data_IF_713833897541
#
_entry.id   IF_713833897541
#
_cell.length_a   1.000
_cell.length_b   1.000
_cell.length_c   1.000
_cell.angle_alpha   90.00
_cell.angle_beta   90.00
_cell.angle_gamma   90.00
#
_symmetry.space_group_name_H-M   'P 1'
#
loop_
_entity.id
_entity.type
_entity.pdbx_description
1 polymer ?
#
# COMPACT_ATOMS: atom_id res chain seq x y z
N UNK A 1 -9.08 -1.61 -17.27
CA UNK A 1 -8.64 -1.26 -15.97
C UNK A 1 -7.27 -0.73 -15.62
N UNK A 2 -7.50 0.24 -15.19
CA UNK A 2 -6.22 1.18 -14.82
C UNK A 2 -4.77 0.02 -14.22
N UNK A 3 -5.34 -0.87 -13.13
CA UNK A 3 -4.70 -1.62 -11.99
C UNK A 3 -3.80 -2.62 -13.43
N UNK A 4 -4.28 -3.08 -14.35
CA UNK A 4 -3.29 -3.68 -15.56
C UNK A 4 -2.28 -3.36 -15.81
N UNK A 5 -2.25 -1.84 -16.12
CA UNK A 5 -1.22 -1.58 -16.51
C UNK A 5 -0.11 -1.00 -15.34
N UNK A 6 -0.39 -1.65 -14.15
CA UNK A 6 0.61 -1.23 -12.98
C UNK A 6 2.01 -2.81 -13.29
N UNK A 7 1.72 -3.50 -14.03
CA UNK A 7 2.49 -4.95 -14.20
C UNK A 7 3.64 -4.28 -15.12
N UNK A 8 4.43 -5.27 -14.93
CA UNK A 8 5.00 -5.65 -15.91
C UNK A 8 5.08 -5.90 -17.04
N UNK A 9 3.79 -6.57 -17.58
CA UNK A 9 3.18 -6.81 -18.54
C UNK A 9 1.31 -6.77 -18.24
N UNK A 10 0.87 -6.18 -19.43
CA UNK A 10 -0.52 -6.04 -18.92
C UNK A 10 -1.16 -6.79 -20.31
N UNK A 11 -2.46 -7.22 -20.40
CA UNK A 11 -3.38 -7.59 -21.05
C UNK A 11 -4.12 -6.66 -22.25
N UNK A 12 -4.06 -6.42 -23.25
CA UNK A 12 -4.97 -5.58 -23.72
C UNK A 12 -6.71 -6.34 -24.39
N UNK A 13 -7.36 -6.04 -22.93
CA UNK A 13 -8.79 -7.27 -22.74
C UNK A 13 -9.42 -6.55 -23.89
N UNK A 14 -9.72 -5.47 -23.69
CA UNK A 14 -10.83 -4.53 -25.46
C UNK A 14 -10.24 -5.36 -26.75
N UNK A 15 -9.25 -5.13 -26.98
CA UNK A 15 -8.48 -5.83 -28.35
C UNK A 15 -8.94 -7.38 -28.58
N UNK A 16 -8.44 -8.22 -27.49
CA UNK A 16 -8.90 -9.37 -27.28
C UNK A 16 -10.05 -9.66 -27.17
N UNK A 17 -10.93 -8.96 -26.45
CA UNK A 17 -12.37 -9.53 -26.22
C UNK A 17 -13.69 -8.63 -27.49
N UNK A 18 -13.32 -7.53 -27.89
CA UNK A 18 -13.73 -6.75 -28.29
C UNK A 18 -13.53 -6.51 -30.09
N UNK A 19 -12.47 -6.41 -30.08
CA UNK A 19 -11.98 -7.03 -31.70
C UNK A 19 -11.54 -7.97 -32.24
N UNK A 20 -10.93 -8.94 -31.37
CA UNK A 20 -10.96 -10.60 -31.64
C UNK A 20 -9.59 -10.87 -31.71
N UNK A 21 -8.58 -9.78 -31.30
CA UNK A 21 -7.13 -10.44 -31.33
C UNK A 21 -6.81 -10.93 -31.07
N UNK A 22 -5.50 -11.97 -31.77
CA UNK A 22 -4.90 -12.63 -31.44
C UNK A 22 -4.11 -12.59 -29.57
N UNK A 23 -4.51 -13.62 -28.98
CA UNK A 23 -3.73 -13.73 -27.67
C UNK A 23 -2.36 -13.26 -27.43
N UNK A 24 -2.15 -12.04 -27.15
CA UNK A 24 -0.99 -11.19 -26.57
C UNK A 24 -0.74 -10.81 -24.75
N UNK A 25 0.43 -9.88 -24.72
CA UNK A 25 0.79 -9.47 -23.97
C UNK A 25 1.28 -8.22 -24.18
N UNK A 26 0.91 -6.96 -23.62
CA UNK A 26 1.53 -5.86 -23.90
C UNK A 26 2.37 -5.10 -22.89
N UNK A 27 3.63 -4.27 -22.77
CA UNK A 27 4.40 -3.60 -21.47
C UNK A 27 3.56 -3.21 -20.96
N UNK A 28 3.32 -3.34 -19.74
CA UNK A 28 3.17 -2.29 -18.48
C UNK A 28 3.74 -0.93 -18.48
N UNK A 29 3.71 -0.38 -17.29
CA UNK A 29 4.41 0.70 -16.40
C UNK A 29 5.55 -0.07 -15.29
N UNK A 30 5.28 -1.21 -15.53
CA UNK A 30 6.52 -2.03 -14.79
C UNK A 30 6.78 -1.45 -13.13
N UNK A 31 6.10 -0.61 -12.95
CA UNK A 31 6.12 -0.02 -11.33
C UNK A 31 7.37 -1.19 -10.55
N UNK A 32 6.57 -1.93 -9.94
CA UNK A 32 7.56 -2.86 -9.30
C UNK A 32 9.10 -3.63 -9.24
N UNK A 33 9.29 -3.16 -10.67
CA UNK A 33 10.69 -3.45 -11.33
C UNK A 33 12.01 -2.31 -10.54
N UNK A 34 11.81 -1.65 -10.67
CA UNK A 34 12.85 -0.29 -9.34
C UNK A 34 13.24 -1.35 -8.06
N UNK A 35 12.21 -2.22 -7.40
CA UNK A 35 12.17 -3.09 -6.59
C UNK A 35 12.62 -4.55 -6.53
N UNK A 36 13.30 -4.69 -8.11
CA UNK A 36 12.99 -6.01 -8.66
C UNK A 36 12.44 -7.30 -8.76
N UNK A 37 11.37 -6.97 -8.60
CA UNK A 37 9.70 -7.91 -8.57
C UNK A 37 9.38 -7.46 -10.99
N UNK A 38 9.03 -8.84 -10.95
CA UNK A 38 8.37 -8.80 -12.59
C UNK A 38 7.11 -9.39 -12.31
N UNK A 39 6.04 -8.78 -12.16
CA UNK A 39 4.71 -8.66 -11.32
C UNK A 39 3.59 -8.30 -12.98
N UNK A 40 2.90 -9.76 -13.08
CA UNK A 40 2.10 -8.92 -14.02
C UNK A 40 0.52 -8.94 -13.05
N UNK A 41 -0.52 -7.88 -13.03
CA UNK A 41 -1.30 -7.85 -11.89
C UNK A 41 -3.12 -7.96 -13.25
N UNK A 42 -4.20 -8.93 -12.83
CA UNK A 42 -4.78 -9.39 -13.11
C UNK A 42 -5.96 -9.26 -12.20
N UNK A 43 -6.82 -7.60 -12.76
CA UNK A 43 -7.94 -7.12 -11.57
C UNK A 43 -9.16 -8.08 -11.76
N UNK A 44 -10.16 -8.63 -11.32
CA UNK A 44 -11.46 -8.91 -12.06
C UNK A 44 -11.16 -10.78 -11.62
N UNK A 45 -10.36 -10.92 -11.48
CA UNK A 45 -10.26 -11.95 -11.25
C UNK A 45 -11.10 -12.99 -11.21
N UNK A 46 -11.87 -12.79 -10.37
CA UNK A 46 -13.60 -13.34 -10.21
C UNK A 46 -14.31 -13.16 -11.37
N UNK A 47 -14.75 -12.43 -12.08
CA UNK A 47 -15.62 -11.53 -12.36
C UNK A 47 -16.36 -12.46 -12.98
N UNK A 48 -17.80 -12.33 -12.77
CA UNK A 48 -18.95 -13.41 -13.29
C UNK A 48 -20.08 -12.48 -13.68
N UNK A 49 -19.76 -11.34 -14.55
CA UNK A 49 -20.41 -10.40 -15.06
C UNK A 49 -21.53 -11.33 -16.28
N UNK A 50 -20.76 -12.66 -16.89
CA UNK A 50 -21.03 -13.29 -18.01
C UNK A 50 -22.59 -14.43 -17.53
N UNK A 51 -22.14 -14.62 -16.32
CA UNK A 51 -23.63 -15.40 -15.73
C UNK A 51 -23.24 -16.72 -16.24
N UNK A 52 -23.76 -17.72 -16.05
CA UNK A 52 -23.82 -18.84 -16.33
C UNK A 52 -23.44 -19.76 -18.26
N UNK A 53 -23.64 -18.33 -18.58
CA UNK A 53 -23.69 -18.79 -20.01
C UNK A 53 -22.10 -18.32 -20.95
N UNK A 54 -21.18 -17.98 -19.95
CA UNK A 54 -20.06 -16.88 -20.59
C UNK A 54 -19.00 -16.96 -19.34
N UNK A 55 -17.95 -17.20 -18.93
CA UNK A 55 -16.81 -17.02 -18.13
C UNK A 55 -16.10 -15.49 -18.94
N UNK A 56 -16.53 -15.11 -17.64
CA UNK A 56 -15.66 -13.79 -17.62
C UNK A 56 -14.99 -13.62 -16.66
N UNK A 57 -13.88 -14.78 -15.90
CA UNK A 57 -13.30 -14.77 -15.12
C UNK A 57 -12.13 -14.10 -15.43
N UNK A 58 -10.91 -13.90 -14.22
CA UNK A 58 -9.53 -13.32 -15.06
C UNK A 58 -9.56 -12.20 -16.23
N UNK A 59 -10.24 -10.84 -15.56
CA UNK A 59 -10.76 -9.52 -16.20
C UNK A 59 -11.22 -9.65 -17.64
N UNK A 60 -12.42 -10.57 -17.53
CA UNK A 60 -13.25 -10.38 -18.71
C UNK A 60 -13.23 -11.94 -19.68
N UNK A 61 -11.38 -12.22 -19.44
CA UNK A 61 -11.02 -12.97 -20.39
C UNK A 61 -11.40 -14.53 -20.55
N UNK A 62 -11.94 -14.95 -19.07
CA UNK A 62 -12.04 -16.07 -19.25
C UNK A 62 -10.93 -17.41 -18.86
N UNK A 63 -11.26 -18.24 -18.08
CA UNK A 63 -10.32 -19.45 -17.86
C UNK A 63 -9.38 -20.04 -19.07
N UNK A 64 -10.05 -20.18 -19.92
CA UNK A 64 -9.76 -20.83 -21.24
C UNK A 64 -8.92 -20.09 -21.96
N UNK A 65 -9.05 -18.89 -22.01
CA UNK A 65 -8.21 -18.08 -22.74
C UNK A 65 -6.86 -17.68 -21.68
N UNK A 66 -7.32 -17.20 -20.65
CA UNK A 66 -6.22 -17.02 -19.48
C UNK A 66 -5.29 -17.83 -19.30
N UNK A 67 -5.54 -19.33 -19.50
CA UNK A 67 -4.74 -20.85 -19.67
C UNK A 67 -3.62 -20.39 -20.77
N UNK A 68 -4.31 -20.17 -21.96
CA UNK A 68 -3.40 -19.48 -23.17
C UNK A 68 -2.54 -18.91 -23.01
N UNK A 69 -3.04 -17.84 -22.39
CA UNK A 69 -2.55 -16.85 -22.00
C UNK A 69 -1.01 -16.48 -21.16
N UNK A 70 -1.30 -17.58 -20.22
CA UNK A 70 -0.18 -17.57 -19.25
C UNK A 70 1.00 -18.50 -19.83
N UNK A 71 0.91 -19.21 -21.17
CA UNK A 71 1.75 -19.88 -21.61
C UNK A 71 2.93 -19.21 -22.65
N UNK A 72 2.50 -17.80 -22.73
CA UNK A 72 2.81 -16.93 -23.54
C UNK A 72 3.57 -16.14 -22.58
N UNK A 73 3.91 -15.66 -21.58
CA UNK A 73 4.56 -15.73 -20.26
C UNK A 73 5.84 -15.76 -20.46
N UNK A 74 6.85 -14.53 -20.31
CA UNK A 74 8.29 -15.21 -19.84
C UNK A 74 8.32 -16.22 -18.81
N UNK A 75 9.59 -16.68 -18.76
CA UNK A 75 10.00 -17.57 -17.56
C UNK A 75 10.02 -16.85 -16.28
N UNK A 76 9.48 -17.48 -14.98
CA UNK A 76 9.58 -16.69 -14.29
C UNK A 76 8.65 -15.79 -13.84
N UNK A 77 8.42 -14.91 -14.25
CA UNK A 77 6.91 -14.16 -14.15
C UNK A 77 5.87 -14.56 -13.17
N UNK A 78 5.92 -13.76 -12.27
CA UNK A 78 4.55 -13.74 -11.06
C UNK A 78 3.28 -13.13 -11.70
N UNK A 79 2.25 -13.23 -11.29
CA UNK A 79 0.56 -13.18 -11.60
C UNK A 79 0.60 -13.00 -10.29
N UNK A 80 -0.06 -11.66 -10.20
CA UNK A 80 -1.04 -11.56 -9.10
C UNK A 80 -2.36 -11.37 -9.50
N UNK A 81 -3.40 -12.01 -9.29
CA UNK A 81 -4.65 -11.99 -9.48
C UNK A 81 -5.55 -11.14 -8.35
N UNK A 82 -6.39 -10.29 -8.59
CA UNK A 82 -6.85 -9.86 -7.80
C UNK A 82 -8.44 -9.67 -7.86
N UNK A 83 -9.20 -10.32 -6.67
CA UNK A 83 -10.65 -10.20 -6.63
C UNK A 83 -11.70 -8.83 -7.25
N UNK A 84 -12.82 -8.72 -7.24
CA UNK A 84 -13.32 -7.36 -7.19
C UNK A 84 -13.63 -6.78 -6.38
N UNK A 85 -13.89 -5.90 -6.24
CA UNK A 85 -13.97 -5.23 -4.71
C UNK A 85 -12.59 -5.72 -3.41
N UNK A 86 -11.47 -5.81 -3.99
CA UNK A 86 -10.46 -6.17 -3.25
C UNK A 86 -9.23 -5.41 -3.81
N UNK A 87 -8.17 -5.27 -2.92
CA UNK A 87 -7.00 -5.03 -2.81
C UNK A 87 -6.29 -5.48 -2.44
N UNK A 88 -4.77 -5.51 -3.15
CA UNK A 88 -3.37 -5.88 -2.47
C UNK A 88 -2.66 -4.86 -1.81
N UNK A 89 -2.38 -4.58 -1.07
CA UNK A 89 -1.03 -3.51 -0.30
C UNK A 89 0.16 -4.34 -0.02
N UNK A 90 1.22 -3.41 -0.79
CA UNK A 90 2.37 -4.16 -0.93
C UNK A 90 3.41 -3.09 0.30
N UNK A 91 3.77 -4.06 0.93
CA UNK A 91 4.63 -2.91 2.30
C UNK A 91 6.15 -3.65 1.91
N UNK A 92 7.07 -2.87 1.75
CA UNK A 92 8.16 -3.34 1.35
C UNK A 92 8.83 -2.82 2.67
N UNK A 93 8.93 -2.52 3.58
CA UNK A 93 9.54 -1.30 4.68
C UNK A 93 9.42 -2.71 5.56
N UNK A 94 8.20 -3.83 5.49
CA UNK A 94 7.25 -4.51 6.43
C UNK A 94 7.63 -6.15 5.74
N UNK A 95 8.80 -5.87 4.45
CA UNK A 95 8.42 -7.13 3.66
C UNK A 95 7.14 -8.10 3.59
N UNK A 96 5.86 -7.42 3.37
CA UNK A 96 4.71 -8.26 3.53
C UNK A 96 3.56 -7.53 2.53
N UNK A 97 2.90 -8.42 2.02
CA UNK A 97 1.25 -7.97 1.30
C UNK A 97 0.59 -8.54 2.19
N UNK A 98 -0.96 -7.55 2.06
CA UNK A 98 -2.11 -6.90 2.99
C UNK A 98 -3.19 -7.26 1.84
N UNK A 99 -4.03 -8.36 1.92
CA UNK A 99 -5.04 -8.33 1.52
C UNK A 99 -6.32 -7.60 2.38
N UNK A 100 -6.93 -6.59 1.37
CA UNK A 100 -7.82 -5.87 1.77
C UNK A 100 -8.86 -5.78 0.93
N UNK A 101 -10.25 -5.83 1.70
CA UNK A 101 -11.54 -5.76 0.90
C UNK A 101 -12.30 -7.10 1.13
N UNK A 102 -13.17 -7.71 -0.16
CA UNK A 102 -14.05 -8.81 0.31
C UNK A 102 -13.68 -10.00 -0.45
N UNK A 103 -12.82 -10.28 -1.59
CA UNK A 103 -12.15 -11.34 -1.84
C UNK A 103 -11.05 -11.73 -1.61
N UNK A 104 -10.31 -12.35 -2.28
CA UNK A 104 -8.99 -12.96 -2.30
C UNK A 104 -8.05 -12.37 -3.31
N UNK A 105 -6.79 -12.79 -2.93
CA UNK A 105 -5.29 -12.46 -4.28
C UNK A 105 -5.39 -13.77 -4.22
N UNK A 106 -4.76 -14.15 -5.60
CA UNK A 106 -4.06 -15.19 -6.00
C UNK A 106 -2.76 -14.93 -6.65
N UNK A 107 -1.52 -15.15 -6.02
CA UNK A 107 -0.41 -15.68 -6.75
C UNK A 107 -0.31 -16.37 -7.48
N UNK A 108 0.47 -16.44 -8.84
CA UNK A 108 0.45 -17.85 -9.39
C UNK A 108 1.93 -17.59 -10.23
N UNK A 109 2.51 -18.25 -9.81
CA UNK A 109 4.58 -18.33 -9.81
C UNK A 109 5.06 -19.64 -9.79
N UNK A 110 5.67 -20.11 -11.16
CA UNK A 110 6.08 -21.08 -11.58
C UNK A 110 5.45 -22.71 -11.24
N UNK A 111 4.18 -22.12 -11.95
CA UNK A 111 3.06 -23.10 -11.92
C UNK A 111 2.39 -23.54 -10.61
N UNK A 112 2.60 -22.53 -9.59
CA UNK A 112 1.96 -23.07 -8.35
C UNK A 112 1.15 -21.54 -8.38
N UNK A 113 0.11 -21.99 -7.69
CA UNK A 113 -1.17 -21.04 -7.35
C UNK A 113 -0.84 -21.09 -5.55
N UNK A 114 -1.32 -19.50 -5.35
CA UNK A 114 -1.29 -19.34 -3.78
C UNK A 114 -2.51 -18.75 -3.23
N UNK A 115 -3.51 -18.48 -3.08
CA UNK A 115 -4.77 -18.17 -2.62
C UNK A 115 -4.63 -17.52 -1.40
N UNK A 116 -4.70 -16.22 -0.86
CA UNK A 116 -4.80 -15.39 0.20
C UNK A 116 -6.18 -14.69 0.60
N UNK A 117 -6.74 -15.35 1.67
CA UNK A 117 -8.27 -14.65 2.00
C UNK A 117 -8.27 -13.19 2.45
N UNK A 118 -9.53 -12.69 2.54
CA UNK A 118 -9.76 -11.37 2.82
C UNK A 118 -8.81 -11.34 4.42
N UNK A 119 -8.35 -10.26 4.76
CA UNK A 119 -8.00 -9.29 5.92
C UNK A 119 -6.24 -10.47 6.23
N UNK A 120 -6.20 -11.27 4.98
CA UNK A 120 -4.70 -11.81 5.50
C UNK A 120 -3.27 -11.25 5.30
N UNK A 121 -2.74 -11.52 5.65
CA UNK A 121 -1.18 -10.87 5.26
C UNK A 121 -0.03 -12.00 5.31
N UNK A 122 0.95 -11.91 4.03
CA UNK A 122 1.37 -13.32 3.38
C UNK A 122 3.23 -12.36 2.87
N UNK A 123 4.03 -13.13 3.21
CA UNK A 123 4.80 -12.75 2.40
C UNK A 123 5.50 -12.23 1.42
N UNK A 124 5.93 -10.99 1.56
CA UNK A 124 6.31 -10.55 -0.21
C UNK A 124 7.07 -11.40 -1.05
N UNK A 125 8.01 -11.83 -0.04
CA UNK A 125 8.51 -13.09 -1.03
C UNK A 125 8.21 -14.36 -2.41
N UNK A 126 6.74 -13.93 -2.04
CA UNK A 126 6.02 -15.07 -2.72
C UNK A 126 5.87 -14.10 -4.46
N UNK A 127 6.36 -13.03 -4.12
CA UNK A 127 5.80 -12.00 -5.51
C UNK A 127 7.36 -12.49 -6.66
N UNK A 128 8.04 -12.67 -5.58
CA UNK A 128 9.31 -13.09 -6.45
C UNK A 128 10.92 -12.56 -5.52
N UNK A 129 12.02 -12.12 -5.96
CA UNK A 129 13.25 -11.77 -4.82
C UNK A 129 12.97 -10.34 -5.07
N UNK A 130 13.40 -9.09 -4.17
CA UNK A 130 12.73 -8.43 -4.44
C UNK A 130 13.70 -7.51 -3.37
N UNK A 131 14.19 -6.05 -3.56
CA UNK A 131 15.12 -5.19 -2.63
C UNK A 131 14.47 -3.78 -2.49
N UNK A 132 15.22 -3.03 -1.55
CA UNK A 132 14.50 -1.63 -1.24
C UNK A 132 15.61 -0.71 -1.97
N UNK A 133 15.63 -0.03 -3.04
CA UNK A 133 16.62 0.84 -3.70
C UNK A 133 16.62 1.92 -2.63
N UNK A 134 17.93 1.62 -1.83
CA UNK A 134 18.24 2.11 -1.02
C UNK A 134 18.76 3.88 -1.35
N UNK A 135 19.17 3.75 -2.37
CA UNK A 135 20.36 4.64 -3.30
C UNK A 135 19.49 5.20 -4.99
N UNK A 136 18.46 5.21 -4.44
CA UNK A 136 18.06 5.53 -6.27
C UNK A 136 18.65 4.27 -7.13
N UNK A 137 19.22 3.75 -6.18
CA UNK A 137 19.59 2.39 -7.43
C UNK A 137 18.59 1.55 -8.46
N UNK A 138 19.05 2.32 -10.07
CA UNK A 138 17.75 2.03 -11.10
C UNK A 138 17.10 2.92 -11.35
N UNK A 139 16.36 3.81 -10.68
CA UNK A 139 15.70 5.22 -10.42
C UNK A 139 16.73 6.01 -11.25
N UNK A 140 15.87 7.03 -12.38
CA UNK A 140 16.59 7.96 -12.93
C UNK A 140 16.86 9.01 -11.60
N UNK A 141 18.08 9.82 -11.64
CA UNK A 141 18.32 10.30 -10.58
C UNK A 141 17.76 11.82 -10.48
N UNK A 142 16.98 12.35 -11.37
CA UNK A 142 16.02 13.64 -11.43
C UNK A 142 15.05 12.95 -10.54
N UNK A 143 14.23 11.91 -11.07
CA UNK A 143 13.10 11.30 -10.71
C UNK A 143 13.49 11.41 -8.97
N UNK A 144 14.53 10.45 -8.72
CA UNK A 144 14.57 10.17 -7.46
C UNK A 144 14.97 11.40 -6.72
N UNK A 145 16.11 12.41 -6.75
CA UNK A 145 15.98 13.58 -6.41
C UNK A 145 14.54 14.39 -6.18
N UNK A 146 13.59 14.42 -7.29
CA UNK A 146 11.95 15.08 -6.93
C UNK A 146 11.57 14.30 -6.06
N UNK A 147 11.75 13.07 -5.91
CA UNK A 147 10.89 11.82 -4.77
C UNK A 147 11.34 12.56 -3.11
N UNK A 148 12.61 12.89 -3.17
CA UNK A 148 13.42 12.82 -1.61
C UNK A 148 12.63 14.57 -1.24
N UNK A 149 12.75 15.40 -2.24
CA UNK A 149 12.25 16.63 -2.20
C UNK A 149 10.84 16.81 -1.91
N UNK A 150 10.16 16.13 -2.50
CA UNK A 150 8.51 16.12 -2.07
C UNK A 150 8.24 15.09 -0.71
N UNK A 151 9.31 14.59 -0.46
CA UNK A 151 9.21 13.61 0.99
C UNK A 151 9.80 14.31 1.94
N UNK A 152 11.02 15.19 1.99
CA UNK A 152 10.94 16.60 2.68
C UNK A 152 9.97 17.24 2.88
N UNK A 153 9.40 18.15 2.22
CA UNK A 153 8.08 19.01 1.97
C UNK A 153 7.32 18.44 2.29
N UNK A 154 6.55 17.31 2.57
CA UNK A 154 5.61 16.45 3.15
C UNK A 154 5.89 16.18 4.37
N UNK A 155 7.35 15.95 5.10
CA UNK A 155 7.51 16.42 6.44
C UNK A 155 7.55 17.47 7.25
N UNK A 156 8.17 18.39 6.71
CA UNK A 156 8.24 19.91 6.77
C UNK A 156 6.76 20.58 6.84
N UNK A 157 5.58 20.34 6.14
CA UNK A 157 4.30 20.46 6.02
C UNK A 157 3.84 19.82 6.89
N UNK A 158 3.85 18.60 7.23
CA UNK A 158 3.61 17.79 8.71
C UNK A 158 4.26 18.63 10.31
N UNK A 159 5.25 18.64 10.27
CA UNK A 159 5.99 19.32 11.04
C UNK A 159 5.17 20.84 11.43
N UNK A 160 4.87 21.66 10.32
CA UNK A 160 4.35 22.74 10.91
C UNK A 160 2.99 22.73 11.11
N UNK A 161 2.10 21.50 10.54
CA UNK A 161 1.05 21.54 11.34
C UNK A 161 1.01 20.80 12.79
N UNK A 162 2.22 20.15 12.92
CA UNK A 162 2.25 19.64 14.59
C UNK A 162 2.67 20.74 15.36
N UNK A 163 2.01 22.16 15.50
CA UNK A 163 2.04 22.99 16.70
C UNK A 163 0.92 23.14 17.27
N UNK A 164 1.08 22.42 18.34
CA UNK A 164 0.40 23.25 19.61
C UNK A 164 -0.47 24.23 19.68
N UNK A 165 -1.40 24.04 19.88
CA UNK A 165 -2.75 25.73 19.95
C UNK A 165 -2.67 26.57 21.37
N UNK A 166 -2.24 27.62 21.71
CA UNK A 166 -2.42 28.27 22.71
C UNK A 166 -3.40 27.88 23.84
N UNK A 167 -4.28 26.82 23.20
CA UNK A 167 -4.93 25.97 24.29
C UNK A 167 -4.10 25.04 25.00
N UNK A 168 -3.73 24.08 23.83
CA UNK A 168 -2.64 23.26 24.62
C UNK A 168 -1.53 23.50 25.31
N UNK A 169 -0.98 24.84 24.95
CA UNK A 169 -0.07 25.49 26.07
C UNK A 169 -0.22 25.63 27.24
N UNK A 170 -1.74 26.65 27.09
CA UNK A 170 -1.81 26.92 28.88
C UNK A 170 -2.59 25.62 29.47
N UNK A 171 -3.20 24.57 28.89
CA UNK A 171 -3.34 23.55 29.37
C UNK A 171 -1.76 23.17 30.39
N UNK A 172 -0.75 23.19 29.59
CA UNK A 172 0.62 22.75 29.92
C UNK A 172 0.92 23.19 31.15
N UNK A 173 0.71 24.67 30.92
CA UNK A 173 0.98 25.40 32.25
C UNK A 173 0.16 25.54 33.60
N UNK A 174 -0.86 25.66 33.02
CA UNK A 174 -1.93 24.67 34.27
C UNK A 174 -1.74 23.36 34.94
N UNK A 175 -1.17 22.05 34.14
CA UNK A 175 -0.92 20.89 34.92
C UNK A 175 0.54 21.52 35.52
N UNK A 176 1.54 22.06 35.54
CA UNK A 176 2.58 22.63 35.37
C UNK A 176 2.56 23.06 36.96
N UNK A 177 1.26 23.94 37.20
CA UNK A 177 1.10 24.73 38.29
C UNK A 177 0.77 23.99 39.15
N UNK A 178 -0.18 22.74 39.14
CA UNK A 178 -0.74 21.94 39.70
C UNK A 178 -0.01 20.94 40.07
N UNK A 179 0.96 20.47 39.65
CA UNK A 179 2.27 19.57 40.24
C UNK A 179 3.16 20.21 41.08
N UNK A 180 3.51 21.39 41.13
CA UNK A 180 4.01 22.39 41.98
C UNK A 180 3.13 22.56 43.09
N UNK A 181 1.92 22.50 43.18
CA UNK A 181 1.22 22.22 44.09
C UNK A 181 1.03 21.29 44.88
N UNK A 182 1.57 20.21 44.36
CA UNK A 182 1.69 18.74 44.58
C UNK A 182 0.12 17.83 44.31
N UNK A 183 -0.88 18.90 43.38
CA UNK A 183 -2.05 18.70 42.94
C UNK A 183 -2.43 17.14 42.19
N UNK A 184 -1.98 16.21 42.27
CA UNK A 184 -1.40 14.96 41.12
C UNK A 184 -2.96 14.75 40.32
N UNK A 185 -4.49 15.01 41.52
CA UNK A 185 -5.38 14.95 40.93
C UNK A 185 -5.79 15.81 39.38
N UNK A 186 -5.42 16.88 39.91
CA UNK A 186 -5.60 18.14 38.55
C UNK A 186 -4.76 17.69 37.48
N UNK A 187 -3.75 17.55 37.93
CA UNK A 187 -2.69 17.66 37.22
C UNK A 187 -2.65 16.00 36.37
N UNK A 188 -3.37 15.17 36.71
CA UNK A 188 -3.83 13.81 35.74
C UNK A 188 -5.06 14.25 35.04
N UNK A 189 -5.66 14.71 35.78
CA UNK A 189 -6.75 15.34 34.60
C UNK A 189 -6.96 16.22 33.32
N UNK A 190 -5.80 17.62 33.74
CA UNK A 190 -5.58 18.32 32.47
C UNK A 190 -4.27 17.60 31.20
N UNK A 191 -4.12 16.36 31.93
CA UNK A 191 -2.71 15.31 30.70
C UNK A 191 -3.91 14.87 30.28
N UNK A 192 -5.18 14.14 30.63
CA UNK A 192 -6.22 13.59 30.26
C UNK A 192 -6.87 14.40 28.93
N UNK A 193 -6.95 15.41 29.41
CA UNK A 193 -7.29 17.09 28.22
C UNK A 193 -6.38 17.17 27.07
N UNK A 194 -4.94 17.29 27.43
CA UNK A 194 -4.39 17.48 26.05
C UNK A 194 -3.87 16.32 25.34
N UNK A 195 -4.39 15.14 26.22
CA UNK A 195 -4.39 13.55 25.26
C UNK A 195 -5.77 13.93 24.48
N UNK A 196 -6.43 14.21 24.55
CA UNK A 196 -7.99 14.43 24.07
C UNK A 196 -8.08 15.42 22.71
N UNK A 197 -6.63 16.48 22.96
CA UNK A 197 -6.30 17.34 21.79
C UNK A 197 -5.28 16.69 21.04
N UNK A 198 -4.97 15.51 20.70
CA UNK A 198 -4.17 14.92 20.14
C UNK A 198 -2.46 15.16 20.56
N UNK A 199 -2.29 15.31 22.48
CA UNK A 199 -1.43 15.84 22.29
C UNK A 199 -0.81 15.08 23.51
N UNK A 200 0.23 13.75 23.48
CA UNK A 200 1.33 13.69 24.61
C UNK A 200 1.89 14.12 25.44
N UNK A 201 1.51 14.26 26.68
CA UNK A 201 3.01 15.38 27.48
C UNK A 201 3.86 14.56 28.08
N UNK A 202 5.15 14.60 27.83
CA UNK A 202 6.11 13.82 28.61
C UNK A 202 7.12 14.57 29.42
N UNK A 203 7.86 14.27 30.91
CA UNK A 203 7.89 15.44 31.42
C UNK A 203 9.37 14.77 31.53
N UNK A 204 10.32 16.10 31.20
CA UNK A 204 11.73 16.10 31.02
C UNK A 204 12.05 16.58 32.43
N UNK A 205 13.83 16.65 32.76
CA UNK A 205 14.18 16.95 33.89
C UNK A 205 14.60 18.92 33.55
N UNK A 206 13.89 19.38 31.92
CA UNK A 206 14.52 20.76 31.62
C UNK A 206 12.94 20.83 31.55
N UNK A 207 11.59 20.30 31.70
CA UNK A 207 10.53 20.58 31.29
C UNK A 207 9.51 19.57 31.02
N UNK A 208 7.91 20.32 30.50
CA UNK A 208 6.81 19.68 30.41
C UNK A 208 7.13 19.56 28.28
N UNK A 209 7.48 18.53 27.56
CA UNK A 209 7.66 17.96 26.25
C UNK A 209 6.10 17.73 25.66
N UNK A 210 5.53 18.47 24.17
CA UNK A 210 4.77 18.23 24.01
C UNK A 210 4.94 17.13 22.67
N UNK A 211 4.29 16.05 22.18
CA UNK A 211 4.51 15.39 21.41
C UNK A 211 3.02 15.12 20.78
N UNK A 212 3.26 15.46 19.10
CA UNK A 212 1.95 15.03 18.73
C UNK A 212 1.39 13.31 18.69
N UNK A 213 0.64 13.10 18.48
CA UNK A 213 -0.19 11.55 18.59
C UNK A 213 -0.83 11.78 17.60
N UNK A 214 -0.06 10.97 16.43
CA UNK A 214 -0.28 10.18 15.29
C UNK A 214 -1.23 9.27 14.79
N UNK A 215 -2.16 10.19 14.32
CA UNK A 215 -3.36 9.88 14.50
C UNK A 215 -4.25 8.51 12.99
#
# INVERSE_FOLDING_TARGET
>A
SATLSCGALTMPVYEIYKVGEDLHWQRGLDFLAAYGLSVTVIPHWNNSDGGTELDTSHCYVGEARFTKLQTLLPAGQCVLGIDEHTAVIINFADGCCQVMGSGTATVLRDGTAHVYEKDSRFSLDVLGEWYLPLNGDRIPTDLWQAALAAAEEREREAAATAVPSAQVYALVAARDTARAAKDWQTADSLRDEILNLGWQVLDTPDGSELLPLDG
#
